data_IF_488012887991
#
_entry.id   IF_488012887991
#
_cell.length_a   1.000
_cell.length_b   1.000
_cell.length_c   1.000
_cell.angle_alpha   90.00
_cell.angle_beta   90.00
_cell.angle_gamma   90.00
#
_symmetry.space_group_name_H-M   'P 1'
#
loop_
_entity.id
_entity.type
_entity.pdbx_description
1 polymer ?
#
# COMPACT_ATOMS: atom_id res chain seq x y z
N UNK A 1 -7.91 9.78 5.55
CA UNK A 1 -6.72 10.63 5.54
C UNK A 1 -6.42 12.01 4.98
N UNK A 2 -6.36 13.25 5.61
CA UNK A 2 -6.07 14.54 4.44
C UNK A 2 -4.74 14.62 4.23
N UNK A 3 -4.49 14.54 3.11
CA UNK A 3 -3.19 14.84 2.28
C UNK A 3 -2.86 16.10 2.92
N UNK A 4 -2.30 16.59 3.29
CA UNK A 4 -2.33 18.02 3.85
C UNK A 4 -1.79 18.57 3.01
N UNK A 5 -2.28 20.17 2.34
CA UNK A 5 -1.97 21.05 1.25
C UNK A 5 -0.79 21.41 0.79
N UNK A 6 -0.21 20.98 0.57
CA UNK A 6 1.26 21.52 0.40
C UNK A 6 1.90 22.81 -0.39
N UNK A 7 0.40 23.96 -1.01
CA UNK A 7 0.43 24.79 -1.20
C UNK A 7 0.38 26.02 0.00
N UNK A 8 0.53 25.80 1.41
CA UNK A 8 0.89 26.48 2.23
C UNK A 8 2.05 26.62 2.68
N UNK A 9 2.57 27.91 2.30
CA UNK A 9 4.14 27.88 2.46
C UNK A 9 4.22 28.15 4.16
N UNK A 10 3.73 27.09 4.76
CA UNK A 10 4.07 26.98 6.40
C UNK A 10 6.08 26.93 6.58
N UNK A 11 6.87 28.25 6.94
CA UNK A 11 8.11 28.09 7.74
C UNK A 11 7.91 27.08 8.79
N UNK A 12 8.16 25.62 8.84
CA UNK A 12 8.34 24.77 10.18
C UNK A 12 9.66 25.30 10.13
N UNK A 13 9.22 25.71 11.76
CA UNK A 13 10.41 25.62 12.74
C UNK A 13 10.85 24.44 13.26
N UNK A 14 11.94 23.70 12.41
CA UNK A 14 12.41 22.31 12.27
C UNK A 14 12.60 21.99 14.32
N UNK A 15 12.76 22.86 15.67
CA UNK A 15 12.70 22.62 16.44
C UNK A 15 11.36 22.74 16.99
N UNK A 16 10.23 23.30 16.68
CA UNK A 16 8.89 23.10 17.29
C UNK A 16 8.09 22.26 16.70
N UNK A 17 8.03 21.50 15.26
CA UNK A 17 7.67 20.06 15.02
C UNK A 17 8.09 19.00 14.88
N UNK A 18 7.22 17.83 14.98
CA UNK A 18 7.98 16.27 15.49
C UNK A 18 6.45 15.26 14.27
N UNK A 19 7.60 15.19 13.23
CA UNK A 19 7.04 14.80 12.10
C UNK A 19 6.48 13.33 12.34
N UNK A 20 5.19 13.06 12.36
CA UNK A 20 5.11 11.46 12.56
C UNK A 20 4.61 10.70 11.26
N UNK A 21 5.03 9.76 10.80
CA UNK A 21 4.17 8.94 9.61
C UNK A 21 3.20 8.18 9.88
N UNK A 22 2.15 8.13 9.19
CA UNK A 22 0.95 6.73 10.28
C UNK A 22 1.04 6.37 8.48
N UNK A 23 1.16 4.50 8.95
CA UNK A 23 0.91 4.05 7.88
C UNK A 23 -0.11 3.10 7.91
N UNK A 24 -1.30 2.41 7.28
CA UNK A 24 -2.31 1.71 7.06
C UNK A 24 -1.53 0.57 8.26
N UNK A 25 -3.11 -0.10 9.07
CA UNK A 25 -2.24 -0.71 9.93
C UNK A 25 -1.66 -2.72 9.74
N UNK A 26 -1.17 -3.10 10.01
CA UNK A 26 -0.18 -4.31 9.84
C UNK A 26 -1.27 -5.32 10.18
N UNK A 27 -0.68 -6.56 10.15
CA UNK A 27 -1.90 -7.89 10.06
C UNK A 27 -1.62 -7.61 11.92
N UNK A 28 -0.96 -7.80 12.77
CA UNK A 28 -1.17 -7.86 14.17
C UNK A 28 -1.99 -6.77 14.86
N UNK A 29 -1.55 -5.41 14.26
CA UNK A 29 -2.58 -4.24 14.62
C UNK A 29 -4.39 -4.68 13.87
N UNK A 30 -4.51 -5.41 12.79
CA UNK A 30 -5.90 -5.62 12.26
C UNK A 30 -6.16 -6.99 13.03
N UNK A 31 -5.36 -7.83 13.44
CA UNK A 31 -6.20 -9.08 14.33
C UNK A 31 -6.28 -8.47 15.57
N UNK A 32 -5.70 -7.89 16.33
CA UNK A 32 -6.20 -6.82 17.53
C UNK A 32 -7.45 -6.08 17.40
N UNK A 33 -7.55 -5.44 16.29
CA UNK A 33 -8.80 -4.61 15.92
C UNK A 33 -10.04 -5.54 16.02
N UNK A 34 -9.53 -7.08 15.48
CA UNK A 34 -10.65 -8.28 15.44
C UNK A 34 -10.81 -8.90 16.18
N UNK A 35 -10.46 -8.34 17.74
CA UNK A 35 -10.30 -9.36 18.92
C UNK A 35 -9.69 -10.43 19.23
N UNK A 36 -8.47 -10.48 18.35
CA UNK A 36 -7.66 -11.81 18.66
C UNK A 36 -6.58 -11.42 19.53
N UNK A 37 -6.53 -11.24 20.17
CA UNK A 37 -5.39 -10.95 21.04
C UNK A 37 -4.54 -12.25 21.42
N UNK A 38 -5.51 -13.16 21.56
CA UNK A 38 -4.63 -13.98 22.18
C UNK A 38 -3.98 -15.18 21.27
N UNK A 39 -4.75 -14.88 20.12
CA UNK A 39 -3.97 -15.72 18.71
C UNK A 39 -3.02 -14.81 18.30
N UNK A 40 -2.45 -13.94 18.37
CA UNK A 40 -1.15 -13.03 17.94
C UNK A 40 -0.24 -13.33 19.11
N UNK A 41 -0.39 -13.17 20.59
CA UNK A 41 0.23 -14.04 21.86
C UNK A 41 0.53 -15.27 21.35
N UNK A 42 -0.11 -16.29 20.92
CA UNK A 42 0.16 -17.54 20.79
C UNK A 42 1.42 -17.69 19.38
N UNK A 43 0.96 -16.99 18.42
CA UNK A 43 1.87 -17.18 17.11
C UNK A 43 3.07 -16.12 17.53
N UNK A 44 3.52 -15.51 18.42
CA UNK A 44 4.59 -14.97 18.74
C UNK A 44 5.26 -15.73 19.65
N UNK A 45 4.65 -16.49 20.24
CA UNK A 45 5.60 -17.78 21.54
C UNK A 45 6.01 -18.74 21.00
N UNK A 46 5.11 -19.17 20.12
CA UNK A 46 5.61 -20.62 19.01
C UNK A 46 6.63 -20.10 18.30
N UNK A 47 6.57 -18.41 18.14
CA UNK A 47 7.55 -18.27 17.01
C UNK A 47 9.03 -17.90 17.66
N UNK A 48 8.89 -18.04 18.88
CA UNK A 48 10.18 -17.23 19.82
C UNK A 48 10.60 -18.96 20.32
N UNK A 49 9.50 -19.80 20.28
CA UNK A 49 10.14 -21.43 20.48
C UNK A 49 10.40 -21.81 19.29
N UNK A 50 10.55 -21.62 18.26
CA UNK A 50 10.54 -21.87 17.05
C UNK A 50 10.00 -23.63 16.83
N UNK A 51 8.58 -23.53 17.52
CA UNK A 51 7.50 -25.04 17.17
C UNK A 51 6.65 -24.33 16.32
N UNK A 52 5.78 -25.30 15.27
CA UNK A 52 4.85 -24.86 14.57
C UNK A 52 3.76 -24.66 15.14
N UNK A 53 3.01 -23.74 14.96
CA UNK A 53 1.00 -23.38 15.22
C UNK A 53 0.69 -24.94 14.85
N UNK A 54 -0.31 -25.28 15.98
CA UNK A 54 -1.34 -26.45 15.96
C UNK A 54 -2.16 -25.88 14.87
N UNK A 55 -2.40 -27.30 14.31
CA UNK A 55 -3.42 -26.83 12.74
C UNK A 55 -4.41 -26.56 12.84
N UNK A 56 -5.32 -26.40 13.96
CA UNK A 56 -6.61 -25.66 14.35
C UNK A 56 -6.26 -23.89 14.33
N UNK A 57 -5.22 -23.34 15.14
CA UNK A 57 -4.80 -22.30 15.63
C UNK A 57 -4.14 -21.96 13.72
N UNK A 58 -3.33 -22.71 13.21
CA UNK A 58 -2.77 -22.47 12.50
C UNK A 58 -3.93 -21.80 11.02
N UNK A 59 -4.68 -22.72 10.92
CA UNK A 59 -6.11 -22.59 9.86
C UNK A 59 -6.90 -20.95 10.21
N UNK A 60 -7.22 -20.88 11.48
CA UNK A 60 -7.56 -19.68 12.27
C UNK A 60 -6.88 -18.43 11.49
N UNK A 61 -5.51 -18.73 12.15
CA UNK A 61 -4.56 -17.27 11.48
C UNK A 61 -4.59 -16.70 10.10
N UNK A 62 -4.35 -18.31 9.61
CA UNK A 62 -5.03 -18.17 7.62
C UNK A 62 -5.41 -17.60 7.19
N UNK A 63 -6.99 -17.68 8.05
CA UNK A 63 -8.20 -17.60 7.31
C UNK A 63 -8.15 -15.46 7.99
N UNK A 64 -7.95 -15.03 9.29
CA UNK A 64 -7.42 -14.15 9.73
C UNK A 64 -6.86 -13.66 8.58
N UNK A 65 -5.56 -13.87 8.09
CA UNK A 65 -4.58 -13.20 7.30
C UNK A 65 -5.48 -12.67 5.94
N UNK A 66 -6.15 -14.47 5.17
CA UNK A 66 -7.18 -13.69 4.28
C UNK A 66 -7.83 -12.62 4.14
N UNK A 67 -8.79 -12.32 5.28
CA UNK A 67 -9.41 -11.46 5.83
C UNK A 67 -8.72 -10.03 5.53
N UNK A 68 -7.35 -10.03 6.23
CA UNK A 68 -6.59 -9.18 6.20
C UNK A 68 -5.95 -8.36 4.45
N UNK A 69 -6.15 -9.46 4.18
CA UNK A 69 -5.26 -9.36 2.73
C UNK A 69 -6.86 -8.54 1.60
N UNK A 70 -7.63 -8.81 1.92
CA UNK A 70 -9.03 -8.36 1.46
C UNK A 70 -9.39 -7.05 1.86
N UNK A 71 -9.56 -6.93 3.49
CA UNK A 71 -10.15 -5.62 3.46
C UNK A 71 -8.86 -4.55 3.69
N UNK A 72 -7.67 -4.78 4.16
CA UNK A 72 -6.23 -4.07 3.93
C UNK A 72 -6.18 -3.43 5.47
N UNK A 73 -5.42 -2.65 5.91
CA UNK A 73 -5.30 -2.04 6.67
C UNK A 73 -5.51 -0.39 7.07
N UNK A 74 -6.88 -0.05 5.78
CA UNK A 74 -6.98 1.35 6.15
C UNK A 74 -8.11 1.57 7.28
N UNK A 75 -7.60 2.51 8.17
CA UNK A 75 -8.83 2.17 9.77
C UNK A 75 -10.27 1.97 8.79
N UNK A 76 -10.91 2.95 8.14
CA UNK A 76 -12.27 2.93 7.73
C UNK A 76 -12.62 1.65 7.13
N UNK A 77 -11.95 1.34 6.10
CA UNK A 77 -12.59 -0.10 5.98
C UNK A 77 -12.80 -1.22 7.05
N UNK A 78 -11.74 -1.32 7.96
CA UNK A 78 -11.61 -2.14 9.20
C UNK A 78 -12.13 -1.68 10.42
N UNK A 79 -12.75 -0.53 10.37
CA UNK A 79 -13.70 -0.40 11.18
C UNK A 79 -15.27 -1.26 10.48
N UNK A 80 -15.45 -0.55 9.55
CA UNK A 80 -16.51 -0.90 8.50
C UNK A 80 -16.53 -2.53 8.33
N UNK A 81 -16.09 -3.22 8.57
CA UNK A 81 -15.89 -4.72 8.36
C UNK A 81 -16.19 -5.17 9.57
N UNK A 82 -15.61 -4.55 10.75
CA UNK A 82 -15.63 -5.25 12.08
C UNK A 82 -17.49 -4.87 12.58
N UNK A 83 -17.65 -3.38 12.43
CA UNK A 83 -18.95 -3.00 13.21
C UNK A 83 -20.02 -4.17 12.33
N UNK A 84 -19.82 -4.19 10.95
CA UNK A 84 -20.81 -4.91 10.32
C UNK A 84 -20.67 -6.06 9.98
N UNK A 85 -20.63 -6.92 11.33
CA UNK A 85 -20.37 -8.41 11.72
C UNK A 85 -19.52 -8.83 10.20
N UNK A 86 -18.39 -8.67 9.63
CA UNK A 86 -17.10 -9.02 9.10
C UNK A 86 -17.66 -8.49 7.34
N UNK A 87 -18.40 -8.06 7.13
CA UNK A 87 -19.25 -7.53 5.80
C UNK A 87 -18.22 -7.14 4.97
N UNK A 88 -17.56 -7.89 3.78
CA UNK A 88 -16.66 -7.29 3.15
C UNK A 88 -17.37 -6.15 1.83
N UNK A 89 -18.31 -6.14 1.56
CA UNK A 89 -19.11 -5.58 0.38
C UNK A 89 -18.77 -3.96 1.02
N UNK A 90 -19.34 -3.89 2.05
CA UNK A 90 -19.33 -2.37 2.94
C UNK A 90 -17.31 -1.87 3.39
N UNK A 91 -17.30 -2.85 3.21
CA UNK A 91 -15.79 -2.51 3.70
C UNK A 91 -15.00 -1.90 2.30
N UNK A 92 -15.56 -3.19 1.01
CA UNK A 92 -15.13 -2.54 -0.27
C UNK A 92 -15.63 -1.28 -0.59
N UNK A 93 -16.59 -0.66 0.01
CA UNK A 93 -17.23 0.30 -0.77
C UNK A 93 -16.18 1.90 0.16
N UNK A 94 -15.82 1.50 1.42
CA UNK A 94 -15.28 2.45 1.53
C UNK A 94 -13.49 2.61 1.11
N UNK A 95 -13.33 1.36 1.00
CA UNK A 95 -11.91 1.44 0.05
C UNK A 95 -12.41 2.22 -1.39
N UNK A 96 -13.48 1.68 -1.71
CA UNK A 96 -13.20 2.83 -3.26
C UNK A 96 -13.74 4.33 -3.23
N UNK A 97 -13.71 4.38 -2.06
CA UNK A 97 -14.35 5.45 -1.97
C UNK A 97 -12.89 6.08 -1.54
N UNK A 98 -11.99 6.12 -1.09
CA UNK A 98 -10.63 6.21 -0.75
C UNK A 98 -9.94 6.36 -2.02
N UNK A 99 -9.61 4.85 -2.61
CA UNK A 99 -9.19 5.19 -4.35
C UNK A 99 -9.60 6.24 -5.22
N UNK A 100 -10.89 6.77 -5.35
CA UNK A 100 -11.54 8.09 -5.85
C UNK A 100 -10.85 8.73 -5.28
N UNK A 101 -10.59 8.94 -4.19
CA UNK A 101 -10.24 10.16 -3.21
C UNK A 101 -8.30 10.33 -3.54
N UNK A 102 -7.77 9.52 -3.87
CA UNK A 102 -6.68 9.19 -4.33
C UNK A 102 -6.60 9.89 -5.93
N UNK A 103 -7.52 9.62 -6.60
CA UNK A 103 -7.95 10.19 -7.94
C UNK A 103 -7.89 11.90 -8.30
N UNK A 104 -8.93 11.96 -7.08
CA UNK A 104 -8.76 13.35 -7.32
C UNK A 104 -7.80 14.31 -6.60
N UNK A 105 -6.85 13.48 -5.72
CA UNK A 105 -5.37 14.57 -5.21
C UNK A 105 -4.60 14.50 -6.34
N UNK A 106 -4.53 12.94 -7.08
CA UNK A 106 -3.56 13.14 -8.27
C UNK A 106 -4.00 14.28 -9.77
N UNK A 107 -4.99 14.70 -9.47
CA UNK A 107 -6.18 15.43 -10.58
C UNK A 107 -5.37 16.98 -10.14
N UNK A 108 -5.24 17.15 -8.75
CA UNK A 108 -4.95 18.47 -8.41
C UNK A 108 -2.73 18.78 -9.01
N UNK A 109 -2.25 17.75 -9.01
CA UNK A 109 -1.21 18.12 -9.69
C UNK A 109 -1.12 19.06 -10.63
N UNK A 110 0.03 19.31 -11.00
CA UNK A 110 0.32 20.31 -12.33
C UNK A 110 -0.02 19.13 -13.48
N UNK A 111 -0.68 20.18 -14.57
CA UNK A 111 -0.81 18.83 -15.96
C UNK A 111 0.28 18.37 -16.56
N UNK A 112 1.30 19.11 -16.11
CA UNK A 112 2.65 18.29 -17.09
C UNK A 112 2.95 17.08 -16.67
N UNK A 113 3.00 16.63 -15.48
CA UNK A 113 3.10 15.47 -14.46
C UNK A 113 2.10 14.26 -14.35
N UNK A 114 0.56 15.44 -14.14
CA UNK A 114 -0.83 14.18 -13.76
C UNK A 114 -0.88 13.55 -14.90
N UNK A 115 -0.54 12.98 -15.96
CA UNK A 115 -0.96 11.90 -17.30
C UNK A 115 -0.20 10.98 -16.70
N UNK A 116 1.26 11.21 -16.33
CA UNK A 116 2.13 10.39 -15.95
C UNK A 116 1.88 9.62 -14.54
N UNK A 117 1.54 10.29 -13.47
CA UNK A 117 1.48 9.71 -12.49
C UNK A 117 0.19 8.66 -12.21
N UNK A 118 -0.74 9.17 -12.74
CA UNK A 118 -2.20 8.59 -13.47
C UNK A 118 -2.23 7.07 -14.05
N UNK A 119 -0.90 7.00 -15.34
CA UNK A 119 -0.58 6.05 -15.94
C UNK A 119 0.12 5.16 -15.10
N UNK A 120 1.05 5.46 -13.94
CA UNK A 120 1.82 5.00 -13.18
C UNK A 120 0.07 3.85 -12.18
N UNK A 121 -0.52 4.94 -11.22
CA UNK A 121 -0.96 4.70 -10.62
C UNK A 121 -2.14 3.34 -10.85
N UNK A 122 -2.91 3.57 -12.15
CA UNK A 122 -3.82 2.64 -12.76
C UNK A 122 -2.79 1.26 -13.45
N UNK A 123 -1.66 1.48 -13.45
CA UNK A 123 -1.05 0.00 -14.12
C UNK A 123 -0.43 -0.60 -13.16
N UNK A 124 0.00 -0.28 -11.77
CA UNK A 124 -0.07 -0.79 -10.31
C UNK A 124 -0.14 -2.33 -10.68
N UNK A 125 -1.80 -2.26 -10.28
CA UNK A 125 -2.15 -4.15 -10.27
C UNK A 125 -1.72 -5.12 -11.72
N UNK A 126 -1.31 -4.52 -12.81
CA UNK A 126 -0.90 -4.97 -14.02
C UNK A 126 0.42 -5.41 -14.02
N UNK A 127 1.10 -4.43 -13.45
CA UNK A 127 2.79 -4.86 -13.33
C UNK A 127 3.02 -5.79 -12.03
N UNK A 128 2.04 -5.79 -11.18
CA UNK A 128 1.96 -6.96 -10.17
C UNK A 128 1.62 -7.96 -10.35
N UNK A 129 0.37 -8.02 -11.04
CA UNK A 129 0.11 -9.70 -12.44
C UNK A 129 1.54 -10.02 -12.69
N UNK A 130 2.02 -9.33 -13.41
CA UNK A 130 3.40 -10.01 -13.84
C UNK A 130 4.47 -11.02 -13.46
N UNK A 131 5.24 -11.67 -13.70
CA UNK A 131 5.69 -12.41 -13.11
C UNK A 131 6.92 -11.74 -12.86
N UNK A 132 7.59 -10.79 -13.44
CA UNK A 132 9.11 -10.15 -13.06
C UNK A 132 8.43 -9.09 -11.29
N UNK A 133 6.94 -8.64 -11.77
CA UNK A 133 6.54 -7.65 -10.71
C UNK A 133 6.64 -6.38 -10.76
N UNK A 134 7.86 -5.95 -11.83
CA UNK A 134 8.83 -4.49 -12.28
C UNK A 134 7.62 -3.49 -12.89
N UNK A 135 7.88 -2.48 -12.62
CA UNK A 135 7.66 -1.10 -13.78
C UNK A 135 8.17 -1.89 -15.25
N UNK A 136 7.72 -1.72 -16.36
CA UNK A 136 7.76 -1.72 -17.71
C UNK A 136 7.61 -0.77 -17.92
N UNK A 137 8.12 0.74 -18.05
CA UNK A 137 8.06 1.88 -18.97
C UNK A 137 7.69 1.65 -20.40
N UNK A 138 8.19 1.04 -21.12
CA UNK A 138 7.61 0.78 -23.09
C UNK A 138 6.53 0.34 -22.51
N UNK A 139 5.65 -0.15 -21.89
CA UNK A 139 4.23 -0.96 -21.68
C UNK A 139 3.16 0.59 -21.05
N UNK A 140 4.30 1.65 -20.83
CA UNK A 140 3.10 2.80 -19.79
C UNK A 140 3.30 3.96 -21.78
N UNK A 141 4.37 4.01 -22.30
CA UNK A 141 4.87 5.01 -23.09
C UNK A 141 5.92 4.54 -24.18
N UNK A 142 5.37 3.77 -25.60
CA UNK A 142 7.07 3.13 -26.19
C UNK A 142 7.77 4.26 -26.54
N UNK A 143 9.46 4.00 -26.50
CA UNK A 143 10.54 4.80 -25.42
C UNK A 143 10.25 4.95 -24.66
N UNK A 144 9.65 4.70 -23.71
CA UNK A 144 10.29 5.63 -22.08
C UNK A 144 11.05 4.85 -21.34
N UNK A 145 11.59 5.41 -20.75
CA UNK A 145 12.65 5.43 -19.87
C UNK A 145 12.61 5.99 -17.92
N UNK A 146 12.75 5.03 -16.98
CA UNK A 146 12.64 5.67 -15.75
C UNK A 146 13.04 6.89 -15.10
N UNK A 147 13.96 7.73 -16.18
CA UNK A 147 14.21 9.45 -15.71
C UNK A 147 13.23 10.31 -15.90
N UNK A 148 12.48 9.53 -16.66
CA UNK A 148 11.27 10.67 -17.38
C UNK A 148 10.26 10.33 -16.41
N UNK A 149 9.85 9.65 -15.53
CA UNK A 149 8.54 9.41 -14.28
C UNK A 149 9.85 9.37 -12.81
N UNK A 150 10.96 9.83 -12.57
CA UNK A 150 11.58 9.93 -11.27
C UNK A 150 10.63 10.59 -10.54
N UNK A 151 10.04 11.76 -11.53
CA UNK A 151 8.65 12.57 -10.03
C UNK A 151 7.90 12.27 -10.20
N UNK A 152 7.16 11.31 -10.49
CA UNK A 152 6.11 10.43 -10.28
C UNK A 152 6.11 9.53 -9.30
N UNK A 153 7.47 8.69 -9.51
CA UNK A 153 7.82 7.87 -8.22
C UNK A 153 7.59 8.88 -7.11
N UNK A 154 8.15 9.52 -6.93
CA UNK A 154 8.53 10.37 -5.79
C UNK A 154 7.61 10.78 -5.09
N UNK A 155 6.35 11.41 -5.63
CA UNK A 155 5.14 12.08 -5.77
C UNK A 155 4.39 10.73 -5.29
N UNK A 156 4.33 9.67 -6.01
CA UNK A 156 3.24 8.65 -4.95
C UNK A 156 3.70 8.37 -3.86
N UNK A 157 5.27 8.06 -3.60
CA UNK A 157 6.09 7.42 -2.37
C UNK A 157 5.76 8.68 -1.54
N UNK A 158 5.87 10.13 -1.59
CA UNK A 158 5.58 10.87 -0.47
C UNK A 158 4.54 11.91 -0.44
N UNK A 159 3.54 11.63 -0.98
CA UNK A 159 2.09 11.41 -0.71
C UNK A 159 1.68 9.73 -0.23
N UNK A 160 2.31 9.03 0.19
CA UNK A 160 2.54 7.62 0.81
C UNK A 160 0.99 7.03 0.17
N UNK A 161 0.79 6.57 -1.00
CA UNK A 161 -0.38 6.34 -1.94
C UNK A 161 0.59 4.82 -2.42
N UNK A 162 1.75 5.46 -2.64
CA UNK A 162 2.56 3.47 -3.07
C UNK A 162 3.91 4.01 -2.61
N UNK A 163 4.37 2.41 -2.82
CA UNK A 163 5.52 1.99 -1.84
C UNK A 163 6.84 1.64 -3.21
N UNK A 164 7.84 2.47 -3.28
CA UNK A 164 8.84 1.54 -4.33
C UNK A 164 9.78 0.82 -3.31
N UNK A 165 10.17 0.19 -4.65
CA UNK A 165 11.22 -1.06 -4.00
C UNK A 165 11.87 -1.21 -5.27
N UNK A 166 13.55 -0.84 -5.07
CA UNK A 166 14.51 -1.25 -6.20
C UNK A 166 15.40 -2.18 -5.86
N UNK A 167 15.94 -2.94 -6.93
CA UNK A 167 16.81 -3.68 -6.81
C UNK A 167 18.12 -3.57 -6.37
N UNK A 168 18.49 -3.73 -5.20
CA UNK A 168 19.78 -3.84 -4.87
C UNK A 168 20.76 -4.94 -4.97
N UNK A 169 21.91 -4.91 -5.55
CA UNK A 169 22.84 -5.59 -5.98
C UNK A 169 23.96 -5.67 -4.81
N UNK A 170 24.47 -4.86 -4.08
CA UNK A 170 25.18 -5.00 -3.03
C UNK A 170 24.82 -4.88 -1.65
N UNK A 171 24.23 -5.31 -0.71
CA UNK A 171 23.62 -4.95 0.48
C UNK A 171 24.76 -4.66 1.56
N UNK A 172 25.93 -4.90 1.71
CA UNK A 172 27.11 -4.28 2.59
C UNK A 172 26.54 -2.74 2.92
N UNK A 173 26.57 -1.95 2.22
CA UNK A 173 26.76 -0.52 3.12
C UNK A 173 25.66 0.40 2.17
N UNK A 174 24.77 0.96 2.79
CA UNK A 174 23.99 2.35 2.13
C UNK A 174 22.90 1.19 0.98
N UNK A 175 22.18 1.04 1.26
CA UNK A 175 21.29 0.39 0.24
C UNK A 175 21.12 1.08 -0.85
N UNK A 176 20.86 2.71 -0.72
CA UNK A 176 20.27 3.36 -1.59
C UNK A 176 21.92 3.83 -2.65
N UNK A 177 22.68 3.49 -1.70
CA UNK A 177 24.08 4.03 -2.62
C UNK A 177 23.88 2.82 -4.22
N UNK A 178 23.28 1.89 -4.08
CA UNK A 178 23.80 0.42 -4.52
C UNK A 178 22.53 -0.15 -5.55
N UNK A 179 21.62 0.79 -5.42
CA UNK A 179 20.06 0.34 -6.18
C UNK A 179 20.20 0.32 -7.15
N UNK A 180 19.76 -0.23 -8.31
CA UNK A 180 19.50 -0.37 -9.69
C UNK A 180 18.27 0.58 -9.99
N UNK A 181 17.90 1.79 -10.30
CA UNK A 181 16.71 2.59 -10.15
C UNK A 181 15.99 1.80 -11.59
N UNK A 182 16.47 0.95 -12.37
CA UNK A 182 15.77 0.41 -13.94
C UNK A 182 14.67 -0.78 -13.29
N UNK A 183 15.05 -0.96 -12.53
CA UNK A 183 14.43 -2.11 -11.49
C UNK A 183 13.21 -1.81 -10.65
N UNK A 184 12.33 -0.98 -10.89
CA UNK A 184 11.42 -0.61 -9.79
C UNK A 184 10.55 -1.47 -9.51
N UNK A 185 10.06 -1.97 -8.36
CA UNK A 185 8.93 -2.64 -8.08
C UNK A 185 7.79 -1.42 -7.71
N UNK A 186 6.37 -1.14 -8.20
CA UNK A 186 5.62 -0.23 -6.98
C UNK A 186 4.87 -1.10 -6.39
N UNK A 187 4.36 -0.57 -5.40
CA UNK A 187 3.14 -1.63 -4.78
C UNK A 187 2.14 -0.39 -4.08
N UNK A 188 0.89 -0.45 -3.90
CA UNK A 188 -0.05 0.12 -3.05
C UNK A 188 0.42 0.19 -2.03
N UNK A 189 0.03 0.94 -0.80
CA UNK A 189 0.30 1.42 0.17
C UNK A 189 -0.24 0.15 1.36
N UNK A 190 -1.69 -0.46 0.92
CA UNK A 190 -2.48 -1.19 1.33
C UNK A 190 -3.01 -2.28 0.08
N UNK A 191 -3.22 -3.00 0.80
CA UNK A 191 -3.31 -4.41 0.41
C UNK A 191 -4.42 -4.90 -0.10
N UNK A 192 -5.36 -4.25 0.53
CA UNK A 192 -6.96 -4.11 0.59
C UNK A 192 -7.49 -2.87 -0.33
N UNK A 193 -6.84 -2.32 -0.65
CA UNK A 193 -6.72 -0.86 -1.91
C UNK A 193 -6.34 -1.31 -2.97
N UNK A 194 -5.27 -2.11 -3.18
CA UNK A 194 -5.04 -2.78 -4.10
C UNK A 194 -5.70 -4.08 -4.92
N UNK A 195 -6.17 -4.74 -3.88
CA UNK A 195 -7.61 -5.76 -4.32
C UNK A 195 -8.55 -5.08 -5.00
N UNK A 196 -9.14 -3.71 -4.69
CA UNK A 196 -10.43 -2.93 -4.99
C UNK A 196 -9.80 -2.59 -6.24
N UNK A 197 -8.48 -1.74 -6.63
CA UNK A 197 -8.07 -1.14 -7.73
C UNK A 197 -8.02 -2.19 -8.72
N UNK A 198 -7.60 -3.28 -8.08
CA UNK A 198 -7.86 -4.78 -9.36
C UNK A 198 -8.82 -4.93 -10.02
N UNK A 199 -9.81 -5.15 -9.33
CA UNK A 199 -11.58 -5.22 -9.85
C UNK A 199 -12.43 -3.85 -9.83
N UNK A 200 -11.52 -2.52 -10.51
CA UNK A 200 -12.16 -1.43 -10.36
C UNK A 200 -13.72 -1.36 -10.82
N UNK A 201 -13.54 -2.50 -11.96
CA UNK A 201 -14.44 -2.55 -13.23
C UNK A 201 -15.14 -3.41 -13.09
N UNK A 202 -14.97 -4.42 -12.11
CA UNK A 202 -15.91 -5.74 -12.14
C UNK A 202 -16.51 -5.87 -11.11
N UNK A 203 -17.77 -6.02 -10.63
CA UNK A 203 -18.59 -6.07 -9.50
C UNK A 203 -17.84 -7.32 -8.58
N UNK A 204 -17.36 -7.63 -7.69
CA UNK A 204 -17.40 -8.32 -7.04
C UNK A 204 -19.01 -9.35 -6.80
N UNK A 205 -18.66 -10.45 -7.49
CA UNK A 205 -20.26 -11.21 -7.50
C UNK A 205 -20.70 -11.91 -6.51
#
# INVERSE_FOLDING_TARGET
MCIRDRNIKDIVIPSEERHINMYPLDFEEFALACGEELLIKYIKTCFDKKEPLERGMHDKAMLLFQQYMLVGGMPMPVVSFIENKKNFTLADKEKRDILRLYREDIMKINSRYRSKVLSIYDQIPGFLSQHEKRVIFNKIQEGSYIDQYEETFFWLADSMIANECFLCNDPSVGLSLNETRSYVKCYLADTGLLFSHTFDENELL
#
